data_IF_890552326349
#
_entry.id   IF_890552326349
#
_cell.length_a   1.000
_cell.length_b   1.000
_cell.length_c   1.000
_cell.angle_alpha   90.00
_cell.angle_beta   90.00
_cell.angle_gamma   90.00
#
_symmetry.space_group_name_H-M   'P 1'
#
loop_
_entity.id
_entity.type
_entity.pdbx_description
1 polymer ?
#
# COMPACT_ATOMS: atom_id res chain seq x y z
N UNK A 1 24.62 21.92 -22.20
CA UNK A 1 24.15 20.86 -21.03
C UNK A 1 23.92 20.10 -20.91
N UNK A 2 23.72 18.56 -20.85
CA UNK A 2 22.46 17.61 -20.71
C UNK A 2 21.90 17.88 -19.27
N UNK A 3 20.26 18.28 -20.10
CA UNK A 3 19.75 18.18 -18.63
C UNK A 3 19.38 17.14 -17.62
N UNK A 4 19.82 17.05 -16.50
CA UNK A 4 19.75 16.06 -15.55
C UNK A 4 18.10 15.57 -15.71
N UNK A 5 17.90 14.25 -15.53
CA UNK A 5 16.41 13.69 -15.59
C UNK A 5 16.28 13.81 -14.44
N UNK A 6 15.24 14.40 -13.75
CA UNK A 6 14.79 14.42 -12.12
C UNK A 6 13.47 13.29 -12.14
N UNK A 7 13.56 12.29 -11.39
CA UNK A 7 12.58 11.46 -11.24
C UNK A 7 12.52 11.03 -9.53
N UNK A 8 11.69 11.75 -8.61
CA UNK A 8 12.11 11.37 -7.47
C UNK A 8 10.96 9.79 -7.33
N UNK A 9 11.49 9.31 -6.26
CA UNK A 9 10.38 7.75 -5.83
C UNK A 9 9.71 8.31 -4.48
N UNK A 10 8.67 8.04 -4.68
CA UNK A 10 7.80 7.81 -3.23
C UNK A 10 8.39 6.96 -2.35
N UNK A 11 9.08 7.37 -1.10
CA UNK A 11 9.90 6.28 -0.43
C UNK A 11 9.26 6.06 1.25
N UNK A 12 8.82 7.42 1.92
CA UNK A 12 7.98 6.86 3.10
C UNK A 12 6.62 7.73 3.09
N UNK A 13 5.85 7.85 4.21
CA UNK A 13 4.91 8.48 4.69
C UNK A 13 4.88 8.33 6.49
N UNK A 14 4.12 9.71 6.30
CA UNK A 14 4.05 10.00 8.23
C UNK A 14 2.81 10.08 8.51
N UNK A 15 1.70 9.25 9.35
CA UNK A 15 0.66 9.55 10.44
C UNK A 15 0.51 10.38 11.37
N UNK A 16 -0.15 10.78 11.95
CA UNK A 16 -0.57 11.46 12.96
C UNK A 16 -1.69 10.47 13.78
N UNK A 17 -1.09 9.64 14.84
CA UNK A 17 -1.85 8.54 15.64
C UNK A 17 -1.90 8.99 17.07
N UNK A 18 -3.02 8.68 17.66
CA UNK A 18 -3.53 9.11 19.55
C UNK A 18 -2.51 8.21 20.15
N UNK A 19 -2.92 7.41 20.00
CA UNK A 19 -1.68 5.80 20.55
C UNK A 19 -0.49 5.66 19.49
N UNK A 20 1.28 6.27 20.04
CA UNK A 20 1.88 5.88 19.27
C UNK A 20 2.63 4.20 19.69
N UNK A 21 1.91 4.18 21.60
CA UNK A 21 2.27 2.91 21.34
C UNK A 21 1.56 1.67 21.08
N UNK A 22 0.77 2.36 21.14
CA UNK A 22 -0.60 0.94 20.43
C UNK A 22 -0.48 1.03 18.94
N UNK A 23 -0.33 1.82 18.24
CA UNK A 23 -0.07 1.82 16.56
C UNK A 23 1.12 1.39 16.56
N UNK A 24 2.63 1.67 17.19
CA UNK A 24 3.95 1.35 16.97
C UNK A 24 3.43 -0.35 17.16
N UNK A 25 3.01 -0.70 17.70
CA UNK A 25 2.72 -2.33 17.84
C UNK A 25 2.23 -2.81 16.99
N UNK A 26 1.02 -2.18 16.77
CA UNK A 26 -0.04 -2.50 15.96
C UNK A 26 1.00 -3.43 14.38
N UNK A 27 1.73 -2.10 13.79
CA UNK A 27 2.51 -2.28 12.49
C UNK A 27 3.41 -3.14 12.52
N UNK A 28 4.35 -3.50 13.56
CA UNK A 28 5.18 -4.20 13.85
C UNK A 28 4.81 -5.33 13.77
N UNK A 29 3.77 -5.60 14.66
CA UNK A 29 3.35 -7.19 14.40
C UNK A 29 2.23 -7.66 13.58
N UNK A 30 1.66 -6.88 12.76
CA UNK A 30 1.17 -7.28 11.75
C UNK A 30 2.18 -7.65 10.13
N UNK A 31 2.80 -6.36 10.37
CA UNK A 31 3.66 -6.28 9.09
C UNK A 31 5.31 -6.71 9.57
N UNK A 32 5.67 -7.26 10.66
CA UNK A 32 7.52 -7.22 11.14
C UNK A 32 7.98 -6.32 10.53
N UNK A 33 7.55 -5.13 10.81
CA UNK A 33 7.77 -3.94 10.77
C UNK A 33 9.24 -3.86 12.05
N UNK A 34 10.70 -3.00 12.19
CA UNK A 34 11.20 -3.08 13.14
C UNK A 34 10.81 -1.04 13.70
N UNK A 35 10.90 -1.46 14.95
CA UNK A 35 11.19 0.68 15.16
C UNK A 35 12.88 0.77 14.88
N UNK A 36 13.07 1.46 14.15
CA UNK A 36 14.43 2.10 13.91
C UNK A 36 15.01 2.85 14.85
N UNK A 37 14.02 4.02 14.72
CA UNK A 37 14.38 4.91 16.02
C UNK A 37 12.99 5.82 16.38
N UNK A 38 13.34 6.28 17.27
CA UNK A 38 11.98 6.62 18.29
C UNK A 38 12.58 7.83 19.27
N UNK A 39 12.10 9.37 18.78
CA UNK A 39 12.05 10.09 19.70
C UNK A 39 11.23 11.45 19.70
N UNK A 40 11.58 12.52 20.52
CA UNK A 40 10.82 13.65 20.62
C UNK A 40 11.04 14.41 19.30
N UNK A 41 10.34 15.43 18.21
CA UNK A 41 10.43 15.84 17.20
C UNK A 41 11.25 16.98 17.42
N UNK A 42 12.50 17.13 16.97
CA UNK A 42 13.11 19.03 16.60
C UNK A 42 12.68 19.90 17.33
N UNK A 43 11.60 20.18 15.96
CA UNK A 43 11.06 21.43 16.02
C UNK A 43 9.51 21.48 16.32
N UNK A 44 8.93 20.15 16.80
CA UNK A 44 7.53 19.58 17.49
C UNK A 44 7.60 19.32 18.59
N UNK A 45 6.22 19.24 19.19
CA UNK A 45 5.99 19.06 20.47
C UNK A 45 5.70 17.47 20.18
N UNK A 46 5.19 16.81 19.59
CA UNK A 46 5.33 15.55 19.40
C UNK A 46 6.44 14.53 19.22
N UNK A 47 6.18 13.67 19.62
CA UNK A 47 7.44 12.30 19.78
C UNK A 47 6.94 11.42 18.16
N UNK A 48 7.89 10.97 17.68
CA UNK A 48 8.04 10.32 16.54
C UNK A 48 8.95 8.72 16.57
N UNK A 49 7.43 7.77 15.87
CA UNK A 49 8.55 6.45 15.72
C UNK A 49 8.66 6.11 14.71
N UNK A 50 9.72 5.76 14.04
CA UNK A 50 10.35 4.89 12.75
C UNK A 50 10.18 3.59 12.20
N UNK A 51 9.39 3.49 11.72
CA UNK A 51 9.26 1.77 11.46
C UNK A 51 9.97 1.58 9.78
N UNK A 52 10.35 0.44 9.41
CA UNK A 52 10.30 -0.30 8.38
C UNK A 52 10.73 -1.72 8.83
N UNK A 53 10.96 -2.50 7.70
CA UNK A 53 10.99 -3.59 7.47
C UNK A 53 12.43 -4.13 6.24
N UNK A 54 12.82 -2.92 5.90
CA UNK A 54 14.04 -3.07 4.46
C UNK A 54 15.28 -2.49 5.59
N UNK A 55 16.38 -3.01 5.09
CA UNK A 55 17.75 -3.05 5.95
C UNK A 55 18.11 -1.66 4.83
N UNK A 56 18.00 -1.33 3.68
CA UNK A 56 18.14 -0.37 2.86
C UNK A 56 17.80 1.15 3.32
N UNK A 57 16.26 1.33 4.15
CA UNK A 57 15.79 2.00 3.73
C UNK A 57 15.37 2.76 5.54
N UNK A 58 15.68 3.67 6.46
CA UNK A 58 15.69 3.99 7.03
C UNK A 58 14.68 3.59 7.62
N UNK A 59 13.37 4.06 7.56
CA UNK A 59 12.10 3.96 7.84
C UNK A 59 11.15 4.06 6.05
N UNK A 60 9.68 3.39 6.47
CA UNK A 60 8.83 3.11 5.41
C UNK A 60 7.43 3.70 5.67
N UNK A 61 7.20 3.73 7.33
CA UNK A 61 6.07 4.55 8.09
C UNK A 61 6.98 5.15 9.29
N UNK A 62 6.26 6.36 8.53
CA UNK A 62 6.35 7.18 10.53
C UNK A 62 5.24 7.86 11.22
N UNK A 63 5.35 7.01 12.45
CA UNK A 63 4.02 7.76 13.22
C UNK A 63 4.37 8.65 14.12
N UNK A 64 3.65 9.82 14.27
CA UNK A 64 3.69 10.87 14.95
C UNK A 64 2.37 11.06 15.93
N UNK A 65 2.93 10.98 17.30
CA UNK A 65 1.47 11.41 18.29
C UNK A 65 1.05 12.70 18.26
N UNK A 66 0.30 13.08 18.60
CA UNK A 66 -0.85 13.99 18.91
C UNK A 66 -2.08 14.27 18.00
N UNK A 67 -2.52 13.25 16.98
CA UNK A 67 -3.48 13.62 16.42
C UNK A 67 -4.60 13.40 17.58
N UNK A 68 -5.97 14.71 17.56
CA UNK A 68 -7.08 14.72 18.19
C UNK A 68 -8.04 13.52 18.41
N UNK A 69 -8.65 13.49 20.09
CA UNK A 69 -9.32 12.26 19.90
C UNK A 69 -10.39 12.20 18.94
N UNK A 70 -10.90 13.57 18.47
CA UNK A 70 -12.41 13.37 17.55
C UNK A 70 -11.98 13.57 16.73
N UNK A 71 -10.43 13.80 15.69
CA UNK A 71 -9.97 14.06 14.78
C UNK A 71 -10.49 12.69 13.67
N UNK A 72 -10.75 12.69 12.52
CA UNK A 72 -10.88 11.95 11.86
C UNK A 72 -9.64 11.53 10.89
N UNK A 73 -9.51 10.31 10.01
CA UNK A 73 -8.12 10.06 9.71
C UNK A 73 -8.09 10.74 8.00
N UNK A 74 -7.01 11.93 8.11
CA UNK A 74 -7.02 12.01 6.55
C UNK A 74 -6.40 10.91 5.40
N UNK A 75 -6.25 9.98 6.00
CA UNK A 75 -5.23 8.90 5.53
C UNK A 75 -6.24 8.03 4.66
N UNK A 76 -6.36 8.31 3.18
CA UNK A 76 -6.84 7.46 2.18
C UNK A 76 -7.00 6.10 2.47
N UNK A 77 -5.89 5.78 2.39
CA UNK A 77 -4.72 4.43 2.88
C UNK A 77 -3.70 4.22 2.65
N UNK A 78 -3.38 3.27 3.63
CA UNK A 78 -1.45 2.78 3.35
C UNK A 78 -1.71 1.40 2.58
N UNK A 79 -0.63 1.10 1.88
CA UNK A 79 -0.59 0.03 1.58
C UNK A 79 0.67 -0.84 1.43
N UNK A 80 0.49 -2.01 1.74
CA UNK A 80 1.86 -3.06 1.63
C UNK A 80 1.25 -3.93 0.70
N UNK A 81 2.59 -4.40 -0.04
CA UNK A 81 2.60 -5.28 -0.98
C UNK A 81 3.35 -6.30 -0.36
N UNK A 82 2.60 -7.52 -1.09
CA UNK A 82 2.99 -8.73 -0.52
C UNK A 82 3.06 -9.97 -1.87
N UNK A 83 3.28 -11.19 -1.64
CA UNK A 83 3.87 -11.94 -2.90
C UNK A 83 3.08 -12.84 -3.45
N UNK A 84 2.23 -12.92 -2.23
CA UNK A 84 1.17 -14.11 -2.57
C UNK A 84 -0.33 -14.45 -1.93
N UNK A 85 -1.10 -15.12 -2.11
CA UNK A 85 -2.42 -14.98 -1.49
C UNK A 85 -2.46 -15.58 0.08
N UNK A 86 -1.36 -16.59 -0.05
CA UNK A 86 -1.34 -16.94 1.38
C UNK A 86 -0.56 -15.77 2.30
N UNK A 87 0.08 -14.57 2.05
CA UNK A 87 0.49 -13.59 2.37
C UNK A 87 -0.49 -12.17 2.74
N UNK A 88 -1.10 -12.75 2.16
CA UNK A 88 -2.90 -11.72 2.40
C UNK A 88 -3.13 -12.48 3.54
N UNK A 89 -3.53 -13.85 3.45
CA UNK A 89 -4.22 -14.47 4.68
C UNK A 89 -3.72 -14.43 5.69
N UNK A 90 -2.55 -14.37 6.22
CA UNK A 90 -1.56 -14.12 7.01
C UNK A 90 -1.76 -12.79 7.62
N UNK A 91 -1.73 -11.81 6.61
CA UNK A 91 -1.99 -10.37 7.11
C UNK A 91 -3.05 -10.12 7.59
N UNK A 92 -4.08 -10.71 6.85
CA UNK A 92 -5.85 -10.69 7.63
C UNK A 92 -5.51 -11.67 8.92
N UNK A 93 -4.90 -12.22 9.04
CA UNK A 93 -5.34 -13.37 10.34
C UNK A 93 -4.46 -12.30 11.24
N UNK A 94 -3.50 -11.80 11.11
CA UNK A 94 -2.06 -10.81 12.02
C UNK A 94 -3.43 -9.77 12.70
N UNK A 95 -3.74 -8.59 11.75
CA UNK A 95 -4.23 -7.96 11.38
C UNK A 95 -5.70 -7.79 12.44
N UNK A 96 -6.18 -9.06 12.36
CA UNK A 96 -7.74 -9.34 13.24
C UNK A 96 -7.25 -9.72 14.48
N UNK A 97 -6.34 -9.95 15.06
CA UNK A 97 -5.74 -10.46 16.05
C UNK A 97 -5.11 -9.37 16.82
N UNK A 98 -4.37 -8.13 16.28
CA UNK A 98 -4.32 -7.05 17.01
C UNK A 98 -5.16 -5.90 16.61
N UNK A 99 -6.77 -5.97 16.30
CA UNK A 99 -7.81 -5.27 16.55
C UNK A 99 -7.62 -4.38 15.54
N UNK A 100 -7.65 -4.90 14.33
CA UNK A 100 -8.19 -4.86 12.87
C UNK A 100 -9.77 -5.00 12.85
N UNK A 101 -10.68 -3.72 12.24
CA UNK A 101 -11.97 -4.03 11.51
C UNK A 101 -12.44 -3.58 10.55
N UNK A 102 -13.67 -4.04 10.36
CA UNK A 102 -13.91 -3.97 8.72
C UNK A 102 -13.42 -4.03 7.78
N UNK A 103 -13.16 -5.27 7.89
CA UNK A 103 -11.90 -6.57 6.91
C UNK A 103 -12.90 -6.86 5.42
N UNK A 104 -12.60 -6.61 4.40
CA UNK A 104 -13.17 -6.77 3.41
C UNK A 104 -12.16 -7.18 1.99
N UNK A 105 -12.22 -7.83 1.30
CA UNK A 105 -11.55 -8.57 0.03
C UNK A 105 -11.71 -8.20 -1.07
N UNK A 106 -11.01 -7.30 -2.17
CA UNK A 106 -11.74 -6.61 -3.47
C UNK A 106 -10.09 -7.28 -4.61
N UNK A 107 -11.16 -7.34 -5.79
CA UNK A 107 -10.20 -7.66 -6.57
C UNK A 107 -10.36 -6.73 -7.55
N UNK A 108 -9.12 -5.88 -7.99
CA UNK A 108 -8.95 -5.07 -8.53
C UNK A 108 -8.79 -5.27 -10.27
N UNK A 109 -8.32 -6.31 -10.69
CA UNK A 109 -7.72 -7.26 -11.76
C UNK A 109 -6.45 -7.06 -11.67
N UNK A 110 -5.85 -5.50 -11.96
CA UNK A 110 -4.45 -5.63 -11.72
C UNK A 110 -3.75 -5.99 -10.35
N UNK A 111 -4.67 -6.00 -9.24
CA UNK A 111 -4.35 -6.34 -8.03
C UNK A 111 -5.35 -7.26 -7.38
N UNK A 112 -5.13 -8.28 -6.34
CA UNK A 112 -5.90 -8.80 -4.93
C UNK A 112 -5.65 -8.19 -3.99
N UNK A 113 -6.75 -7.66 -2.96
CA UNK A 113 -6.44 -6.50 -1.93
C UNK A 113 -7.61 -7.34 -0.69
N UNK A 114 -6.56 -7.17 0.10
CA UNK A 114 -7.57 -6.79 1.55
C UNK A 114 -7.42 -5.75 1.66
N UNK A 115 -8.59 -4.89 2.62
CA UNK A 115 -8.98 -3.64 3.12
C UNK A 115 -9.10 -4.01 4.54
N UNK A 116 -8.62 -3.22 5.63
CA UNK A 116 -9.42 -3.29 7.20
C UNK A 116 -8.85 -1.50 7.91
N UNK A 117 -9.65 -1.50 8.91
CA UNK A 117 -9.29 -0.24 9.42
C UNK A 117 -8.37 -0.62 10.94
N UNK A 118 -7.18 -0.18 10.97
CA UNK A 118 -6.40 -0.20 11.81
C UNK A 118 -7.13 0.51 12.89
N UNK A 119 -6.33 0.15 14.44
CA UNK A 119 -6.77 0.38 15.83
C UNK A 119 -7.32 2.04 15.96
N UNK A 120 -6.75 2.83 14.97
CA UNK A 120 -7.25 4.28 15.12
C UNK A 120 -8.07 5.05 14.13
N UNK A 121 -8.61 3.47 13.24
CA UNK A 121 -9.50 4.46 11.78
C UNK A 121 -9.01 4.49 10.79
N UNK A 122 -7.57 4.25 10.32
CA UNK A 122 -6.51 4.28 9.15
C UNK A 122 -6.83 3.50 8.18
N UNK A 123 -7.71 3.47 6.85
CA UNK A 123 -7.80 2.53 6.02
C UNK A 123 -6.47 1.82 5.44
N UNK A 124 -6.03 0.46 6.13
CA UNK A 124 -4.73 0.04 5.54
C UNK A 124 -5.38 -0.80 4.52
N UNK A 125 -4.43 -1.49 3.52
CA UNK A 125 -4.54 -2.16 1.88
C UNK A 125 -3.64 -3.08 2.34
N UNK A 126 -3.52 -4.57 2.34
CA UNK A 126 -2.50 -5.34 1.51
C UNK A 126 -2.62 -5.92 0.53
N UNK A 127 -2.17 -6.15 -0.71
CA UNK A 127 -2.34 -6.29 -2.32
C UNK A 127 -1.12 -7.26 -2.79
N UNK A 128 -1.65 -7.78 -3.63
CA UNK A 128 -0.37 -8.31 -4.59
C UNK A 128 -0.78 -7.87 -5.62
N UNK A 129 0.25 -8.16 -6.95
CA UNK A 129 0.19 -8.19 -8.04
C UNK A 129 -0.56 -9.18 -8.89
N UNK A 130 -1.42 -8.50 -10.09
CA UNK A 130 -2.26 -9.78 -11.07
C UNK A 130 -1.22 -9.85 -12.14
N UNK A 131 -0.94 -10.73 -12.95
CA UNK A 131 -0.31 -10.30 -13.90
C UNK A 131 -0.79 -9.16 -15.10
N UNK A 132 -2.21 -9.00 -15.23
CA UNK A 132 -3.20 -8.07 -15.42
C UNK A 132 -3.29 -6.75 -15.81
N UNK A 133 -3.64 -5.75 -16.67
CA UNK A 133 -4.17 -4.55 -16.39
C UNK A 133 -5.35 -4.70 -16.75
N UNK A 134 -6.64 -3.12 -15.47
CA UNK A 134 -7.90 -2.93 -16.66
C UNK A 134 -7.71 -1.28 -16.02
N UNK A 135 -8.90 -1.08 -16.62
CA UNK A 135 -8.49 0.13 -16.31
C UNK A 135 -9.51 0.49 -14.89
N UNK A 136 -8.41 1.54 -14.23
CA UNK A 136 -9.25 2.13 -12.48
C UNK A 136 -9.66 3.16 -12.86
N UNK A 137 -10.84 3.17 -11.60
CA UNK A 137 -11.37 2.42 -10.64
C UNK A 137 -12.23 1.37 -11.19
N UNK A 138 -11.27 -0.22 -10.49
CA UNK A 138 -12.29 -1.32 -10.93
C UNK A 138 -12.27 -2.35 -9.47
N UNK A 139 -13.28 -2.95 -9.25
CA UNK A 139 -13.18 -3.38 -7.77
C UNK A 139 -14.89 -4.80 -8.07
N UNK A 140 -13.95 -5.62 -7.93
CA UNK A 140 -14.98 -6.52 -7.53
C UNK A 140 -14.78 -7.35 -6.20
N UNK A 141 -15.85 -7.87 -5.79
CA UNK A 141 -15.69 -8.71 -4.01
C UNK A 141 -14.81 -9.97 -4.37
N UNK A 142 -13.93 -9.93 -3.67
CA UNK A 142 -13.03 -11.35 -3.44
C UNK A 142 -13.20 -11.95 -2.14
N UNK A 143 -13.29 -13.59 -1.86
CA UNK A 143 -13.23 -13.99 -0.85
C UNK A 143 -11.97 -15.10 -1.22
N UNK A 144 -11.06 -14.49 -0.59
CA UNK A 144 -9.49 -14.64 -0.32
C UNK A 144 -9.33 -16.21 0.45
N UNK A 145 -10.76 -16.76 0.61
CA UNK A 145 -10.51 -18.42 1.46
C UNK A 145 -10.89 -19.65 0.87
N UNK A 146 -11.38 -19.06 -0.45
CA UNK A 146 -11.27 -20.01 -1.56
C UNK A 146 -10.10 -20.33 -2.31
N UNK A 147 -9.76 -21.47 -2.91
CA UNK A 147 -8.92 -22.25 -3.76
C UNK A 147 -8.05 -21.29 -4.56
N UNK A 148 -6.71 -20.79 -4.37
CA UNK A 148 -5.87 -20.33 -4.94
C UNK A 148 -5.64 -20.15 -6.69
N UNK A 149 -6.13 -21.50 -7.08
CA UNK A 149 -6.63 -22.12 -8.52
C UNK A 149 -7.76 -21.15 -8.94
N UNK A 150 -8.64 -20.86 -8.27
CA UNK A 150 -10.31 -20.49 -8.41
C UNK A 150 -9.70 -19.03 -8.45
N UNK A 151 -9.40 -17.96 -7.66
CA UNK A 151 -9.35 -16.91 -7.51
C UNK A 151 -8.43 -16.35 -8.64
N UNK A 152 -7.08 -17.33 -8.96
CA UNK A 152 -6.58 -16.62 -10.18
C UNK A 152 -7.43 -16.84 -11.87
N UNK A 153 -7.83 -17.94 -11.94
CA UNK A 153 -9.15 -18.51 -12.90
C UNK A 153 -10.45 -17.24 -12.89
N UNK A 154 -10.85 -16.83 -11.82
CA UNK A 154 -12.05 -16.02 -11.83
C UNK A 154 -11.16 -14.87 -12.21
N UNK A 155 -10.21 -14.18 -11.43
CA UNK A 155 -9.80 -12.92 -12.00
C UNK A 155 -9.28 -12.74 -13.12
N UNK A 156 -8.58 -13.88 -14.14
CA UNK A 156 -8.21 -13.74 -15.24
C UNK A 156 -9.53 -13.44 -16.41
N UNK A 157 -10.71 -14.48 -15.65
CA UNK A 157 -11.68 -14.23 -16.62
C UNK A 157 -12.42 -12.86 -16.47
N UNK A 158 -12.73 -12.26 -15.77
CA UNK A 158 -12.89 -10.80 -15.46
C UNK A 158 -12.15 -10.03 -15.97
N UNK A 159 -11.08 -10.15 -15.86
CA UNK A 159 -9.78 -8.81 -16.65
C UNK A 159 -10.40 -9.19 -18.09
N UNK A 160 -10.12 -10.64 -18.56
CA UNK A 160 -10.07 -10.87 -20.26
C UNK A 160 -11.40 -10.31 -20.65
N UNK A 161 -12.76 -9.78 -19.92
CA UNK A 161 -13.75 -9.38 -19.98
C UNK A 161 -14.34 -8.22 -20.00
N UNK A 162 -12.63 -7.26 -19.59
CA UNK A 162 -12.58 -6.15 -19.48
C UNK A 162 -12.17 -5.36 -20.78
N UNK A 163 -13.16 -4.44 -21.62
CA UNK A 163 -12.66 -4.22 -23.19
C UNK A 163 -11.20 -3.23 -22.96
N UNK A 164 -10.58 -2.87 -21.49
CA UNK A 164 -9.53 -2.11 -21.49
C UNK A 164 -8.35 -3.00 -20.65
N UNK A 165 -8.70 -4.52 -20.88
CA UNK A 165 -7.60 -5.39 -20.40
C UNK A 165 -6.74 -5.89 -21.66
N UNK A 166 -4.97 -5.91 -20.63
CA UNK A 166 -3.88 -5.61 -21.08
C UNK A 166 -3.20 -6.57 -20.38
N UNK A 167 -2.31 -7.66 -21.18
CA UNK A 167 -1.40 -7.85 -20.23
C UNK A 167 0.05 -6.83 -19.25
N UNK A 168 0.09 -7.21 -17.61
CA UNK A 168 0.81 -6.36 -17.31
C UNK A 168 2.09 -5.25 -17.72
N UNK A 169 3.42 -6.95 -18.58
CA UNK A 169 4.31 -6.13 -19.21
C UNK A 169 3.77 -4.94 -20.34
N UNK A 170 2.65 -5.33 -21.12
CA UNK A 170 3.09 -4.51 -21.97
C UNK A 170 1.67 -3.21 -21.36
N UNK A 171 1.32 -2.88 -20.67
CA UNK A 171 1.39 -1.65 -20.10
C UNK A 171 2.05 -1.11 -19.47
N UNK A 172 3.38 -1.93 -18.80
CA UNK A 172 4.28 -1.35 -18.31
C UNK A 172 5.01 -0.57 -19.71
N UNK A 173 5.22 -1.09 -20.41
CA UNK A 173 5.98 -0.83 -21.66
C UNK A 173 5.40 0.61 -22.41
N UNK A 174 4.15 0.26 -22.55
CA UNK A 174 3.56 1.49 -22.94
C UNK A 174 3.50 2.94 -21.93
N UNK A 175 3.92 2.70 -20.81
CA UNK A 175 3.90 3.40 -19.57
C UNK A 175 5.24 4.42 -20.05
N UNK A 176 6.47 3.52 -20.08
CA UNK A 176 7.96 3.73 -20.62
C UNK A 176 8.16 4.79 -20.97
N UNK A 177 7.42 4.28 -22.42
CA UNK A 177 7.40 5.32 -23.92
C UNK A 177 6.86 6.59 -23.54
N UNK A 178 5.49 6.28 -22.82
CA UNK A 178 4.88 7.94 -22.67
C UNK A 178 5.54 8.71 -21.65
N UNK A 179 6.70 8.04 -20.49
CA UNK A 179 7.38 8.73 -19.49
C UNK A 179 8.53 9.09 -20.32
N UNK A 180 8.99 8.66 -21.51
CA UNK A 180 10.01 8.92 -22.36
C UNK A 180 9.88 10.28 -22.99
N UNK A 181 8.76 10.10 -23.95
CA UNK A 181 7.67 10.87 -25.04
C UNK A 181 7.83 12.60 -23.98
N UNK A 182 7.52 12.30 -22.26
CA UNK A 182 7.13 13.40 -21.80
C UNK A 182 8.74 14.06 -21.30
N UNK A 183 9.32 13.56 -20.97
CA UNK A 183 11.09 14.04 -20.62
C UNK A 183 11.59 14.82 -22.07
N UNK A 184 11.47 14.28 -23.03
CA UNK A 184 12.07 14.64 -24.32
C UNK A 184 11.18 16.18 -24.64
N UNK A 185 9.89 15.87 -24.61
CA UNK A 185 9.06 17.34 -24.67
C UNK A 185 9.29 18.47 -23.51
N UNK A 186 9.69 17.65 -22.66
CA UNK A 186 10.27 19.11 -21.38
C UNK A 186 11.73 19.15 -21.55
N UNK A 187 12.26 18.64 -22.32
CA UNK A 187 14.26 19.19 -22.69
C UNK A 187 13.99 20.26 -24.17
N UNK A 188 12.94 19.91 -24.57
CA UNK A 188 12.60 21.43 -25.81
C UNK A 188 12.26 22.70 -25.12
N UNK A 189 11.61 22.69 -24.26
CA UNK A 189 11.39 23.92 -23.29
C UNK A 189 12.96 24.90 -22.47
#
# INVERSE_FOLDING_TARGET
>A
MQQRSFTPTLSHCGIFVRDIERMSRFYREVFDLQETDRGPGITFSFVIAFLSSRSDQHHQLALASGRPADAASTVMQISFKVASIDDLREARRRALARGATAMRGLNHGNALSIYFMDPEENTVEVYLDTPWQVRQPHGDPLDIDRPDPEIWADTERLCRADPTFEPAPQWAARFEQRQDALREAASER
#
